data_IF_727132368835
#
_entry.id   IF_727132368835
#
_cell.length_a   1.000
_cell.length_b   1.000
_cell.length_c   1.000
_cell.angle_alpha   90.00
_cell.angle_beta   90.00
_cell.angle_gamma   90.00
#
_symmetry.space_group_name_H-M   'P 1'
#
loop_
_entity.id
_entity.type
_entity.pdbx_description
1 polymer ?
#
# COMPACT_ATOMS: atom_id res chain seq x y z
N UNK A 1 -19.69 -31.24 0.82
CA UNK A 1 -18.22 -31.67 1.42
C UNK A 1 -17.29 -31.83 0.93
N UNK A 2 -17.10 -31.75 -0.71
CA UNK A 2 -15.81 -31.56 -1.23
C UNK A 2 -15.41 -30.45 -1.20
N UNK A 3 -16.34 -29.04 -1.90
CA UNK A 3 -15.92 -27.57 -1.55
C UNK A 3 -15.06 -27.11 -0.24
N UNK A 4 -15.54 -27.95 0.73
CA UNK A 4 -14.62 -28.03 2.19
C UNK A 4 -13.15 -28.66 1.94
N UNK A 5 -13.28 -29.76 1.72
CA UNK A 5 -11.93 -30.77 1.64
C UNK A 5 -10.80 -29.44 0.52
N UNK A 6 -11.48 -28.72 -0.19
CA UNK A 6 -10.37 -28.52 -1.26
C UNK A 6 -9.86 -27.18 -0.81
N UNK A 7 -10.88 -26.64 0.34
CA UNK A 7 -10.40 -25.21 0.90
C UNK A 7 -9.45 -25.77 2.31
N UNK A 8 -9.56 -26.71 2.75
CA UNK A 8 -8.38 -27.31 3.79
C UNK A 8 -7.20 -27.73 3.16
N UNK A 9 -7.34 -28.56 1.95
CA UNK A 9 -6.12 -29.16 1.31
C UNK A 9 -5.06 -27.73 0.63
N UNK A 10 -6.24 -26.64 0.42
CA UNK A 10 -5.15 -25.17 0.15
C UNK A 10 -4.68 -24.76 0.69
N UNK A 11 -5.09 -24.34 2.64
CA UNK A 11 -4.94 -23.86 3.07
C UNK A 11 -3.40 -24.51 3.96
N UNK A 12 -4.20 -26.03 3.91
CA UNK A 12 -2.36 -27.02 4.19
C UNK A 12 -1.64 -26.57 3.19
N UNK A 13 -1.49 -26.60 2.15
CA UNK A 13 -0.42 -26.39 0.96
C UNK A 13 0.16 -24.93 1.58
N UNK A 14 -0.57 -23.89 1.52
CA UNK A 14 -0.24 -22.82 1.91
C UNK A 14 0.54 -22.57 3.26
N UNK A 15 -0.22 -23.60 4.19
CA UNK A 15 0.80 -23.61 5.67
C UNK A 15 2.11 -24.26 5.41
N UNK A 16 2.45 -25.14 4.62
CA UNK A 16 3.66 -26.13 4.00
C UNK A 16 4.43 -25.14 3.48
N UNK A 17 4.18 -24.22 2.64
CA UNK A 17 4.65 -23.73 1.76
C UNK A 17 5.51 -22.55 2.76
N UNK A 18 4.57 -21.63 3.60
CA UNK A 18 5.06 -20.83 4.35
C UNK A 18 6.21 -21.25 5.11
N UNK A 19 5.66 -22.49 6.05
CA UNK A 19 6.48 -22.92 6.84
C UNK A 19 7.86 -23.62 6.52
N UNK A 20 7.85 -23.98 5.23
CA UNK A 20 8.78 -24.61 4.21
C UNK A 20 9.81 -23.13 3.72
N UNK A 21 9.02 -22.29 3.18
CA UNK A 21 10.06 -21.19 3.38
C UNK A 21 10.51 -20.47 4.40
N UNK A 22 9.98 -20.49 5.51
CA UNK A 22 10.55 -19.95 6.84
C UNK A 22 11.85 -21.14 7.41
N UNK A 23 11.50 -22.42 6.88
CA UNK A 23 12.46 -23.33 7.10
C UNK A 23 13.73 -22.74 6.37
N UNK A 24 13.88 -22.94 5.50
CA UNK A 24 14.39 -22.49 4.12
C UNK A 24 15.49 -21.11 4.30
N UNK A 25 14.46 -20.32 4.95
CA UNK A 25 15.63 -19.29 5.38
C UNK A 25 16.27 -19.48 6.62
N UNK A 26 15.75 -20.22 7.34
CA UNK A 26 16.54 -20.66 8.17
C UNK A 26 17.55 -21.46 8.61
N UNK A 27 17.86 -22.14 7.17
CA UNK A 27 18.59 -22.90 6.92
C UNK A 27 19.67 -22.34 6.29
N UNK A 28 19.63 -20.82 5.83
CA UNK A 28 20.58 -19.81 4.79
C UNK A 28 22.10 -20.24 5.67
N UNK A 29 22.81 -20.35 5.37
CA UNK A 29 24.47 -20.17 6.04
C UNK A 29 24.90 -18.71 6.72
N UNK A 30 24.31 -18.31 5.74
CA UNK A 30 23.98 -16.33 6.03
C UNK A 30 23.20 -15.60 7.24
N UNK A 31 22.14 -16.77 7.91
CA UNK A 31 21.63 -16.80 9.08
C UNK A 31 22.22 -17.39 10.33
N UNK A 32 22.18 -18.72 9.77
CA UNK A 32 22.86 -19.67 11.02
C UNK A 32 23.91 -19.76 11.60
N UNK A 33 24.93 -19.13 10.64
CA UNK A 33 26.20 -18.72 11.03
C UNK A 33 26.87 -17.53 10.90
N UNK A 34 25.64 -16.55 11.13
CA UNK A 34 26.00 -15.15 11.32
C UNK A 34 26.05 -15.07 13.21
N UNK A 35 26.95 -14.68 13.04
CA UNK A 35 27.68 -13.85 14.92
C UNK A 35 26.84 -12.85 14.94
N UNK A 36 25.28 -12.59 15.74
CA UNK A 36 24.18 -12.03 16.07
C UNK A 36 24.59 -11.33 17.26
N UNK A 37 26.02 -11.52 18.08
CA UNK A 37 26.31 -11.17 19.43
C UNK A 37 27.23 -9.93 18.48
N UNK A 38 28.55 -9.97 17.48
CA UNK A 38 29.36 -9.22 16.96
C UNK A 38 27.93 -8.13 16.24
N UNK A 39 27.38 -8.53 15.66
CA UNK A 39 26.32 -7.74 14.65
C UNK A 39 25.32 -6.67 15.61
N UNK A 40 24.94 -6.94 16.94
CA UNK A 40 23.98 -6.71 17.45
C UNK A 40 24.53 -5.38 18.19
N UNK A 41 26.50 -5.70 18.58
CA UNK A 41 27.66 -4.76 18.91
C UNK A 41 27.77 -3.91 18.52
N UNK A 42 27.62 -3.66 16.81
CA UNK A 42 27.67 -2.46 15.54
C UNK A 42 27.23 -1.97 15.57
N UNK A 43 25.09 -2.16 16.35
CA UNK A 43 24.47 -1.07 15.71
C UNK A 43 24.46 0.62 16.84
N UNK A 44 24.61 1.00 15.49
CA UNK A 44 24.60 2.40 15.65
C UNK A 44 23.36 3.06 15.87
N UNK A 45 23.07 3.42 17.27
CA UNK A 45 22.04 3.98 18.19
C UNK A 45 21.20 5.51 17.52
N UNK A 46 22.61 6.18 16.72
CA UNK A 46 21.83 7.26 16.00
C UNK A 46 21.25 7.41 14.76
N UNK A 47 21.76 6.59 13.78
CA UNK A 47 20.73 6.21 12.47
C UNK A 47 19.65 5.46 13.26
N UNK A 48 19.89 4.91 13.64
CA UNK A 48 18.06 3.96 14.29
C UNK A 48 17.12 4.65 14.66
N UNK A 49 17.35 5.32 16.05
CA UNK A 49 16.87 6.59 15.76
C UNK A 49 16.14 7.56 14.92
N UNK A 50 16.88 7.99 14.23
CA UNK A 50 16.50 8.90 12.86
C UNK A 50 15.54 7.74 11.94
N UNK A 51 16.30 6.60 11.92
CA UNK A 51 15.23 5.97 10.99
C UNK A 51 13.59 5.68 11.52
N UNK A 52 13.78 5.23 13.15
CA UNK A 52 12.29 5.26 13.81
C UNK A 52 11.62 6.41 13.80
N UNK A 53 12.33 7.47 14.19
CA UNK A 53 11.38 8.86 13.77
C UNK A 53 10.85 9.54 12.34
N UNK A 54 11.46 8.67 11.26
CA UNK A 54 11.52 8.91 9.79
C UNK A 54 10.12 8.40 9.37
N UNK A 55 10.12 7.11 10.08
CA UNK A 55 9.28 6.04 9.81
C UNK A 55 8.06 6.46 10.57
N UNK A 56 7.56 6.91 11.89
CA UNK A 56 6.79 7.67 12.21
C UNK A 56 6.27 8.77 11.24
N UNK A 57 7.02 9.65 10.82
CA UNK A 57 6.86 10.40 9.68
C UNK A 57 6.39 10.42 8.32
N UNK A 58 6.26 8.85 8.01
CA UNK A 58 6.15 8.19 7.13
C UNK A 58 4.61 7.60 7.06
N UNK A 59 4.81 7.25 7.91
CA UNK A 59 3.04 6.92 8.65
C UNK A 59 2.31 8.52 8.21
N UNK A 60 2.65 9.41 8.81
CA UNK A 60 2.17 11.01 8.88
C UNK A 60 1.65 11.71 7.47
N UNK A 61 2.82 11.21 6.96
CA UNK A 61 2.45 11.45 5.26
C UNK A 61 1.36 10.30 4.81
N UNK A 62 1.24 9.71 4.80
CA UNK A 62 -0.06 8.13 4.60
C UNK A 62 -1.28 9.16 4.93
N UNK A 63 -1.32 9.43 6.36
CA UNK A 63 -2.23 9.88 6.81
C UNK A 63 -2.59 11.39 6.34
N UNK A 64 -1.93 12.01 6.03
CA UNK A 64 -2.19 13.59 5.30
C UNK A 64 -3.24 12.90 3.75
N UNK A 65 -1.88 12.07 3.18
CA UNK A 65 -2.81 11.50 2.15
C UNK A 65 -4.35 11.23 1.84
N UNK A 66 -4.24 10.50 3.18
CA UNK A 66 -5.50 9.86 3.27
C UNK A 66 -6.76 11.00 4.28
N UNK A 67 -6.15 12.23 4.79
CA UNK A 67 -7.04 13.20 4.94
C UNK A 67 -7.21 13.79 3.72
N UNK A 68 -6.56 14.23 2.76
CA UNK A 68 -6.83 15.08 1.60
C UNK A 68 -8.00 14.25 1.12
N UNK A 69 -7.59 13.03 0.83
CA UNK A 69 -8.65 12.18 -0.02
C UNK A 69 -9.92 12.41 0.66
N UNK A 70 -10.10 11.91 1.87
CA UNK A 70 -11.44 12.57 2.92
C UNK A 70 -12.33 13.79 2.63
N UNK A 71 -11.12 14.98 2.69
CA UNK A 71 -11.79 16.09 2.46
C UNK A 71 -12.28 16.32 1.07
N UNK A 72 -11.69 15.82 -0.35
CA UNK A 72 -12.63 15.74 -0.87
C UNK A 72 -13.89 15.22 -1.44
N UNK A 73 -14.17 14.36 -0.68
CA UNK A 73 -15.80 13.70 0.06
C UNK A 73 -16.64 14.83 0.93
N UNK A 74 -16.00 15.36 1.25
CA UNK A 74 -16.36 17.18 1.88
C UNK A 74 -16.79 16.26 3.10
N UNK A 75 -15.48 15.09 3.75
CA UNK A 75 -15.37 14.50 5.20
C UNK A 75 -14.34 14.66 5.75
N UNK A 76 -15.06 15.55 6.52
CA UNK A 76 -13.49 16.86 7.86
C UNK A 76 -13.25 16.21 8.96
N UNK A 77 -12.40 15.51 8.91
CA UNK A 77 -11.79 14.99 10.08
C UNK A 77 -10.50 15.56 10.89
N UNK A 78 -9.84 15.74 12.00
CA UNK A 78 -8.94 16.44 12.49
C UNK A 78 -7.52 15.22 12.18
N UNK A 79 -6.60 15.95 11.66
CA UNK A 79 -5.34 14.82 11.46
C UNK A 79 -4.97 14.13 12.68
N UNK A 80 -4.92 14.27 13.84
CA UNK A 80 -4.94 13.83 14.97
C UNK A 80 -5.34 12.66 14.94
N UNK A 81 -6.66 12.87 14.80
CA UNK A 81 -7.53 11.59 15.07
C UNK A 81 -7.30 10.62 14.25
N UNK A 82 -7.59 11.10 12.68
CA UNK A 82 -7.08 9.78 11.71
C UNK A 82 -6.04 9.65 11.73
N UNK A 83 -5.00 10.31 12.52
CA UNK A 83 -3.17 9.11 12.48
C UNK A 83 -3.92 8.14 13.73
N UNK A 84 -4.53 8.65 14.74
CA UNK A 84 -4.72 7.38 16.31
C UNK A 84 -5.37 5.78 15.06
N UNK A 85 -6.59 6.20 14.32
CA UNK A 85 -7.68 5.43 13.71
C UNK A 85 -6.58 4.77 12.50
N UNK A 86 -5.56 5.19 12.25
CA UNK A 86 -4.37 4.84 10.66
C UNK A 86 -3.21 3.84 11.95
N UNK A 87 -2.98 4.43 13.42
CA UNK A 87 -2.15 3.63 14.61
C UNK A 87 -2.34 1.76 14.38
N UNK A 88 -4.06 2.16 14.77
CA UNK A 88 -5.14 1.29 15.05
C UNK A 88 -5.33 0.33 14.16
N UNK A 89 -5.44 0.40 12.84
CA UNK A 89 -5.00 0.07 11.98
C UNK A 89 -3.86 -0.71 11.34
N UNK A 90 -3.10 0.14 11.96
CA UNK A 90 -1.50 -0.90 11.47
C UNK A 90 -0.95 -1.78 12.31
N UNK A 91 -1.68 -1.59 13.76
CA UNK A 91 -1.52 -2.63 14.65
C UNK A 91 -2.39 -3.80 14.04
N UNK A 92 -3.37 -4.12 13.51
CA UNK A 92 -4.33 -5.19 13.35
C UNK A 92 -3.88 -5.37 11.71
N UNK A 93 -3.22 -4.69 11.00
CA UNK A 93 -2.23 -5.12 9.59
C UNK A 93 -1.58 -5.76 9.91
N UNK A 94 -0.20 -5.73 11.27
CA UNK A 94 0.45 -6.23 11.88
C UNK A 94 0.68 -7.80 12.39
N UNK A 95 -0.71 -7.81 12.92
CA UNK A 95 -1.14 -9.03 12.98
C UNK A 95 -1.55 -10.16 11.67
N UNK A 96 -1.10 -11.51 12.13
CA UNK A 96 -1.66 -12.16 11.02
C UNK A 96 -2.73 -12.43 10.09
N UNK A 97 -4.26 -11.69 10.67
CA UNK A 97 -4.83 -11.35 9.91
C UNK A 97 -4.74 -10.56 8.72
N UNK A 98 -4.94 -11.09 7.59
CA UNK A 98 -4.54 -10.49 6.08
C UNK A 98 -4.31 -8.58 6.50
N UNK A 99 -3.80 -8.23 5.18
CA UNK A 99 -3.01 -6.80 5.75
C UNK A 99 -4.62 -5.94 5.18
N UNK A 100 -5.31 -6.93 4.59
CA UNK A 100 -6.54 -6.26 4.50
C UNK A 100 -7.98 -5.66 5.71
N UNK A 101 -7.33 -6.32 6.21
CA UNK A 101 -8.17 -6.56 7.76
C UNK A 101 -7.63 -5.31 8.33
N UNK A 102 -6.41 -4.60 8.17
CA UNK A 102 -5.76 -3.57 9.06
C UNK A 102 -6.84 -1.61 8.15
N UNK A 103 -6.91 -2.22 6.61
CA UNK A 103 -7.81 -1.34 6.36
C UNK A 103 -9.32 -1.19 6.25
N UNK A 104 -9.66 -2.35 6.63
CA UNK A 104 -11.17 -2.24 7.20
C UNK A 104 -11.13 -1.50 8.74
N UNK A 105 -10.22 -2.73 9.01
CA UNK A 105 -10.09 -2.00 10.91
C UNK A 105 -10.07 -0.27 10.93
N UNK A 106 -9.07 0.19 10.29
CA UNK A 106 -9.45 1.82 10.42
C UNK A 106 -10.19 2.62 9.31
N UNK A 107 -10.88 2.13 8.12
CA UNK A 107 -12.22 2.58 8.02
C UNK A 107 -13.57 2.25 8.14
N UNK A 108 -13.74 1.28 9.17
CA UNK A 108 -14.85 1.17 10.39
C UNK A 108 -14.97 1.54 11.42
N UNK A 109 -13.62 1.54 12.01
CA UNK A 109 -13.03 2.55 13.59
C UNK A 109 -13.68 4.23 12.67
N UNK A 110 -13.31 4.69 11.84
CA UNK A 110 -13.63 6.11 11.39
C UNK A 110 -15.17 6.08 11.09
N UNK A 111 -15.68 5.09 10.27
CA UNK A 111 -16.63 5.38 10.27
C UNK A 111 -18.05 5.21 10.90
N UNK A 112 -17.69 4.56 12.63
CA UNK A 112 -18.21 4.74 13.82
C UNK A 112 -17.79 6.00 14.26
N UNK A 113 -17.24 6.32 13.88
CA UNK A 113 -17.25 8.31 14.54
C UNK A 113 -17.61 9.15 13.80
N UNK A 114 -18.14 8.76 12.92
CA UNK A 114 -18.79 10.10 11.22
C UNK A 114 -19.83 9.48 10.67
N UNK A 115 -20.92 9.53 11.67
CA UNK A 115 -22.25 9.06 11.09
C UNK A 115 -22.78 9.18 9.86
N UNK A 116 -23.61 8.54 9.30
CA UNK A 116 -24.02 8.59 7.86
C UNK A 116 -23.19 8.73 6.83
N UNK A 117 -21.49 8.90 6.93
CA UNK A 117 -20.51 8.50 5.93
C UNK A 117 -19.96 7.16 5.68
N UNK A 118 -20.21 5.90 5.85
CA UNK A 118 -19.55 4.59 5.66
C UNK A 118 -19.05 4.85 4.19
N UNK A 119 -20.07 4.90 3.07
CA UNK A 119 -19.72 4.50 1.83
C UNK A 119 -18.91 5.38 1.32
N UNK A 120 -18.58 7.04 1.53
CA UNK A 120 -17.51 7.78 1.46
C UNK A 120 -16.06 7.55 2.02
N UNK A 121 -16.58 6.83 3.21
CA UNK A 121 -15.44 6.66 4.75
C UNK A 121 -14.50 5.02 3.33
N UNK A 122 -15.51 4.29 2.88
CA UNK A 122 -14.84 2.73 2.37
C UNK A 122 -14.25 3.19 0.97
N UNK A 123 -15.16 4.00 0.44
CA UNK A 123 -14.05 4.39 -0.99
C UNK A 123 -13.58 5.33 -0.87
N UNK A 124 -12.96 6.30 0.24
CA UNK A 124 -11.54 7.13 0.29
C UNK A 124 -10.39 5.73 0.91
N UNK A 125 -10.99 4.61 1.41
CA UNK A 125 -9.79 3.70 1.77
C UNK A 125 -9.23 2.94 0.39
N UNK A 126 -10.60 2.68 -0.36
CA UNK A 126 -10.26 2.27 -1.53
C UNK A 126 -9.49 2.92 -2.82
N UNK A 127 -9.58 4.32 -2.67
CA UNK A 127 -8.43 5.12 -3.32
C UNK A 127 -7.26 5.21 -2.66
N UNK A 128 -7.31 5.01 -1.95
CA UNK A 128 -6.00 5.59 -0.73
C UNK A 128 -4.88 4.46 -1.14
N UNK A 129 -5.77 3.17 -1.35
CA UNK A 129 -5.06 2.21 -1.49
C UNK A 129 -4.19 1.82 -3.03
N UNK A 130 -5.39 2.38 -4.32
CA UNK A 130 -5.00 2.26 -5.44
C UNK A 130 -4.20 3.57 -6.15
N UNK A 131 -4.37 4.86 -5.00
CA UNK A 131 -3.38 5.99 -5.33
C UNK A 131 -2.07 5.43 -4.68
N UNK A 132 -2.09 4.71 -3.47
CA UNK A 132 -0.74 4.56 -3.01
C UNK A 132 0.17 3.49 -3.66
N UNK A 133 -0.42 2.46 -4.52
CA UNK A 133 -0.22 1.71 -5.50
C UNK A 133 0.60 2.24 -6.71
N UNK A 134 -0.43 3.19 -7.26
CA UNK A 134 0.45 4.01 -8.26
C UNK A 134 1.29 4.97 -8.23
N UNK A 135 1.83 5.31 -6.52
CA UNK A 135 3.00 6.18 -6.44
C UNK A 135 3.91 4.94 -5.91
N UNK A 136 3.72 3.90 -6.09
CA UNK A 136 4.73 3.03 -5.53
C UNK A 136 5.60 2.42 -6.67
N UNK A 137 4.71 1.99 -7.57
CA UNK A 137 4.54 1.28 -9.02
C UNK A 137 5.85 2.59 -9.54
N UNK A 138 4.86 3.73 -9.63
CA UNK A 138 5.79 5.31 -10.40
C UNK A 138 7.39 5.35 -9.48
N UNK A 139 7.50 5.15 -8.54
CA UNK A 139 9.09 5.05 -7.66
C UNK A 139 9.49 4.10 -8.19
N UNK A 140 9.23 3.08 -7.94
CA UNK A 140 10.08 1.75 -8.59
C UNK A 140 10.08 1.98 -10.55
N UNK A 141 9.22 2.52 -11.28
CA UNK A 141 10.13 2.92 -12.30
C UNK A 141 10.84 3.91 -12.50
N UNK A 142 10.34 5.15 -11.98
CA UNK A 142 11.56 5.64 -11.48
C UNK A 142 13.08 5.45 -10.70
N UNK A 143 12.45 4.50 -9.40
CA UNK A 143 14.31 4.07 -9.53
C UNK A 143 14.97 3.57 -10.54
N UNK A 144 14.28 2.62 -10.64
CA UNK A 144 15.07 1.93 -11.90
C UNK A 144 15.76 2.48 -12.91
N UNK A 145 14.69 3.50 -13.43
CA UNK A 145 15.36 4.41 -14.35
C UNK A 145 16.33 4.62 -14.28
N UNK A 146 16.65 5.43 -12.84
CA UNK A 146 17.93 6.03 -12.20
C UNK A 146 18.83 5.01 -12.43
N UNK A 147 19.01 3.58 -12.28
CA UNK A 147 19.77 2.69 -11.89
C UNK A 147 20.48 1.97 -13.33
N UNK A 148 19.64 2.38 -14.39
CA UNK A 148 19.89 1.80 -15.77
C UNK A 148 20.72 3.04 -16.54
N UNK A 149 19.96 4.42 -16.05
CA UNK A 149 20.84 5.65 -17.15
C UNK A 149 22.41 5.89 -16.46
N UNK A 150 22.03 5.78 -14.95
CA UNK A 150 22.67 6.73 -13.89
C UNK A 150 24.23 5.62 -13.43
N UNK A 151 23.70 4.28 -13.56
CA UNK A 151 24.52 3.30 -12.58
C UNK A 151 25.14 2.51 -13.37
N UNK A 152 24.48 2.56 -14.84
CA UNK A 152 25.05 1.58 -16.25
C UNK A 152 24.84 0.39 -16.44
N UNK A 153 23.85 -0.22 -15.52
CA UNK A 153 22.73 -1.39 -14.93
C UNK A 153 22.01 -1.53 -16.32
N UNK A 154 22.36 -1.73 -17.61
CA UNK A 154 21.77 -2.15 -18.97
C UNK A 154 20.97 -3.61 -18.73
N UNK A 155 21.88 -4.23 -18.10
CA UNK A 155 21.64 -5.81 -17.98
C UNK A 155 19.32 -5.92 -17.36
N UNK A 156 18.95 -4.28 -16.55
CA UNK A 156 17.96 -4.37 -15.65
C UNK A 156 17.33 -3.51 -16.56
N UNK A 157 17.37 -3.41 -18.11
CA UNK A 157 16.37 -2.87 -18.66
C UNK A 157 14.88 -3.38 -19.30
N UNK A 158 15.10 -5.16 -19.08
CA UNK A 158 13.96 -5.79 -19.20
C UNK A 158 12.92 -5.72 -17.57
N UNK A 159 13.79 -5.48 -16.60
CA UNK A 159 13.02 -5.44 -15.72
C UNK A 159 12.16 -3.72 -15.67
N UNK A 160 12.48 -3.15 -16.15
CA UNK A 160 12.46 -1.10 -16.10
C UNK A 160 10.97 -1.82 -17.43
N UNK A 161 11.05 -2.45 -18.07
CA UNK A 161 10.41 -2.27 -19.36
C UNK A 161 8.98 -3.29 -18.70
N UNK A 162 9.06 -4.21 -18.09
CA UNK A 162 8.33 -4.59 -17.15
C UNK A 162 7.15 -3.61 -16.29
N UNK A 163 8.40 -3.17 -15.65
CA UNK A 163 7.21 -2.03 -14.02
C UNK A 163 6.81 -1.12 -14.95
N UNK A 164 7.33 -0.90 -16.46
CA UNK A 164 6.82 0.51 -17.14
C UNK A 164 5.43 0.09 -17.78
N UNK A 165 5.58 -1.52 -17.72
CA UNK A 165 4.56 -2.19 -18.63
C UNK A 165 3.16 -2.55 -17.56
N UNK A 166 3.98 -2.49 -16.55
CA UNK A 166 3.02 -2.91 -15.11
C UNK A 166 1.74 -1.87 -14.84
N UNK A 167 2.68 -0.47 -14.94
CA UNK A 167 2.32 1.06 -14.65
C UNK A 167 1.33 1.29 -15.57
N UNK A 168 1.77 1.27 -16.97
CA UNK A 168 0.75 1.74 -18.20
C UNK A 168 -0.89 0.53 -17.74
N UNK A 169 -0.41 -0.63 -17.52
CA UNK A 169 -1.37 -1.53 -17.51
C UNK A 169 -2.35 -1.10 -16.16
N UNK A 170 -1.95 -0.72 -14.85
CA UNK A 170 -2.42 -0.38 -13.71
C UNK A 170 -3.24 1.24 -14.16
N UNK A 171 -2.48 2.02 -14.53
CA UNK A 171 -2.37 3.58 -15.44
C UNK A 171 -4.44 3.15 -16.24
N UNK A 172 -4.03 2.10 -17.02
CA UNK A 172 -5.44 1.77 -17.97
C UNK A 172 -6.65 1.17 -17.09
N UNK A 173 -6.19 0.26 -16.33
CA UNK A 173 -6.95 -0.15 -15.51
C UNK A 173 -7.69 0.57 -14.28
N UNK A 174 -7.07 1.70 -13.97
CA UNK A 174 -7.48 2.84 -13.32
C UNK A 174 -8.19 3.82 -14.19
N UNK A 175 -8.26 4.30 -15.40
CA UNK A 175 -8.62 4.60 -16.21
C UNK A 175 -10.21 4.51 -16.67
N UNK A 176 -9.98 3.15 -16.51
CA UNK A 176 -11.14 2.03 -16.92
C UNK A 176 -12.48 2.31 -16.05
N UNK A 177 -11.72 1.82 -14.84
CA UNK A 177 -12.48 1.99 -13.60
C UNK A 177 -13.57 3.08 -13.21
N UNK A 178 -12.47 4.24 -13.59
CA UNK A 178 -13.16 5.60 -13.22
C UNK A 178 -14.00 6.07 -14.64
N UNK A 179 -13.91 5.51 -15.87
CA UNK A 179 -15.07 5.79 -16.85
C UNK A 179 -16.53 5.49 -16.91
N UNK A 180 -17.18 6.46 -17.29
CA UNK A 180 -18.85 6.52 -17.54
C UNK A 180 -19.11 5.54 -18.16
N UNK A 181 -18.70 4.70 -18.92
CA UNK A 181 -19.14 3.64 -19.27
C UNK A 181 -18.85 2.12 -18.51
N UNK A 182 -17.96 1.77 -17.91
CA UNK A 182 -17.61 0.75 -17.06
C UNK A 182 -19.44 0.96 -16.18
N UNK A 183 -19.26 2.08 -15.27
CA UNK A 183 -20.65 2.20 -15.00
C UNK A 183 -22.39 1.67 -14.72
N UNK A 184 -21.73 2.83 -16.13
CA UNK A 184 -23.25 2.31 -16.93
C UNK A 184 -23.56 0.76 -17.00
N UNK A 185 -22.29 0.11 -17.60
CA UNK A 185 -22.57 -1.77 -17.67
C UNK A 185 -23.03 -1.93 -16.29
N UNK A 186 -22.13 -1.55 -15.29
CA UNK A 186 -22.14 -2.00 -13.64
C UNK A 186 -23.74 -1.74 -13.70
N UNK A 187 -24.27 -0.43 -13.76
CA UNK A 187 -25.51 -0.08 -13.55
C UNK A 187 -26.95 -1.14 -13.80
N UNK A 188 -26.25 -1.86 -15.18
CA UNK A 188 -27.27 -2.25 -16.34
C UNK A 188 -27.56 -3.56 -15.77
N UNK A 189 -25.87 -3.88 -15.03
CA UNK A 189 -26.15 -5.73 -14.29
C UNK A 189 -26.48 -5.42 -13.02
N UNK A 190 -26.35 -4.68 -12.35
CA UNK A 190 -27.00 -4.30 -10.78
C UNK A 190 -29.00 -4.14 -11.30
N UNK A 191 -28.76 -3.94 -12.25
CA UNK A 191 -30.59 -3.97 -12.76
C UNK A 191 -31.02 -5.06 -12.28
N UNK A 192 -30.51 -6.25 -12.73
CA UNK A 192 -31.12 -7.65 -12.47
C UNK A 192 -31.90 -7.71 -11.17
N UNK A 193 -32.74 -8.47 -11.16
CA UNK A 193 -33.53 -8.69 -10.24
C UNK A 193 -32.42 -9.63 -8.99
N UNK A 194 -31.92 -10.57 -8.88
CA UNK A 194 -30.89 -10.82 -7.77
C UNK A 194 -30.29 -9.79 -6.76
N UNK A 195 -29.94 -8.50 -8.37
CA UNK A 195 -29.06 -7.89 -7.42
C UNK A 195 -29.33 -6.56 -7.08
N UNK A 196 -31.00 -5.92 -7.20
CA UNK A 196 -31.46 -4.95 -6.82
C UNK A 196 -31.33 -4.37 -5.48
N UNK A 197 -31.10 -5.10 -4.39
CA UNK A 197 -30.93 -4.88 -3.02
C UNK A 197 -29.83 -4.25 -3.06
N UNK A 198 -28.60 -4.49 -3.63
CA UNK A 198 -27.08 -3.65 -3.44
C UNK A 198 -27.21 -2.83 -4.50
N UNK A 199 -28.18 -2.28 -4.92
CA UNK A 199 -27.84 -0.99 -6.14
C UNK A 199 -27.61 0.26 -5.19
N UNK A 200 -28.49 0.67 -4.30
CA UNK A 200 -28.39 1.67 -3.38
C UNK A 200 -26.71 1.81 -2.71
N UNK A 201 -26.22 0.88 -2.55
CA UNK A 201 -25.30 0.94 -1.75
C UNK A 201 -23.91 1.13 -3.14
N UNK A 202 -24.20 0.57 -4.49
CA UNK A 202 -23.58 0.33 -5.36
C UNK A 202 -23.37 2.12 -5.78
N UNK A 203 -24.69 3.04 -5.95
CA UNK A 203 -25.49 4.42 -6.02
C UNK A 203 -24.31 5.00 -5.39
N UNK A 204 -24.17 5.16 -3.91
CA UNK A 204 -23.63 5.79 -2.87
C UNK A 204 -22.15 5.87 -3.14
N UNK A 205 -21.04 4.24 -3.42
CA UNK A 205 -19.69 4.26 -3.84
C UNK A 205 -19.88 4.57 -4.98
N UNK A 206 -20.31 4.43 -6.16
CA UNK A 206 -19.78 5.25 -7.46
C UNK A 206 -19.95 6.76 -7.42
N UNK A 207 -21.07 7.42 -6.63
CA UNK A 207 -21.40 9.00 -6.88
C UNK A 207 -20.04 9.30 -5.71
N UNK A 208 -19.20 8.75 -4.78
CA UNK A 208 -18.19 9.12 -4.53
C UNK A 208 -16.72 8.85 -4.99
N UNK A 209 -16.57 7.70 -5.75
CA UNK A 209 -16.26 8.04 -6.77
C UNK A 209 -16.10 8.52 -8.20
N UNK A 210 -17.08 9.08 -8.59
CA UNK A 210 -17.57 10.35 -9.62
C UNK A 210 -16.66 11.78 -9.11
N UNK A 211 -16.86 12.07 -7.69
CA UNK A 211 -16.37 13.06 -6.82
C UNK A 211 -15.30 13.27 -7.28
N UNK A 212 -14.29 11.83 -6.95
CA UNK A 212 -12.25 12.22 -7.19
C UNK A 212 -12.56 12.27 -8.85
N UNK A 213 -13.28 11.56 -9.73
CA UNK A 213 -13.33 12.20 -10.72
C UNK A 213 -13.07 13.73 -11.75
N UNK A 214 -14.61 14.42 -10.63
CA UNK A 214 -14.37 15.74 -11.20
C UNK A 214 -13.41 16.58 -10.04
N UNK A 215 -12.71 16.17 -9.22
CA UNK A 215 -11.21 16.82 -8.86
C UNK A 215 -10.40 15.82 -9.20
N UNK A 216 -9.94 15.45 -10.26
CA UNK A 216 -8.71 14.77 -10.94
C UNK A 216 -7.11 15.57 -10.27
N UNK A 217 -7.60 16.63 -9.78
CA UNK A 217 -5.96 17.36 -9.27
C UNK A 217 -5.96 16.68 -7.95
N UNK A 218 -6.97 16.67 -7.09
CA UNK A 218 -6.95 16.01 -5.74
C UNK A 218 -6.16 14.56 -6.06
N UNK A 219 -6.02 13.54 -6.80
CA UNK A 219 -5.89 12.63 -6.94
C UNK A 219 -3.90 12.83 -7.46
N UNK A 220 -3.69 13.97 -8.06
CA UNK A 220 -2.50 14.17 -8.45
C UNK A 220 -1.62 14.59 -7.07
N UNK A 221 -2.29 15.20 -6.61
CA UNK A 221 -1.71 15.44 -4.92
C UNK A 221 -1.29 14.54 -4.01
N UNK A 222 -2.40 13.63 -3.83
CA UNK A 222 -2.58 12.40 -3.24
C UNK A 222 -1.31 11.65 -3.61
N UNK A 223 -1.35 11.65 -5.19
CA UNK A 223 -0.18 10.93 -5.33
C UNK A 223 1.18 11.01 -5.21
N UNK A 224 1.42 12.64 -5.53
CA UNK A 224 2.54 13.54 -5.02
C UNK A 224 3.16 13.10 -3.37
N UNK A 225 2.03 13.05 -2.58
CA UNK A 225 2.29 12.90 -1.34
C UNK A 225 2.35 10.99 -0.75
N UNK A 226 1.86 10.53 -2.06
CA UNK A 226 2.32 9.06 -1.67
C UNK A 226 3.93 9.08 -1.96
N UNK A 227 3.90 9.59 -3.63
CA UNK A 227 5.42 9.07 -3.94
C UNK A 227 6.32 10.00 -2.47
N UNK A 228 5.97 11.37 -1.87
CA UNK A 228 6.74 11.39 -0.63
C UNK A 228 6.73 10.57 0.32
N UNK A 229 5.53 9.64 0.33
CA UNK A 229 5.70 8.79 1.48
C UNK A 229 6.62 7.38 1.01
N UNK A 230 6.52 7.05 -0.12
CA UNK A 230 7.68 5.67 -0.68
C UNK A 230 9.30 6.11 -0.48
N UNK A 231 9.58 7.73 -0.70
CA UNK A 231 10.84 8.21 -1.01
C UNK A 231 11.04 7.91 0.49
N UNK A 232 10.44 8.58 1.42
CA UNK A 232 10.98 8.33 2.91
C UNK A 232 10.49 7.17 3.32
N UNK A 233 9.91 6.11 3.36
CA UNK A 233 10.61 4.90 3.33
C UNK A 233 11.75 3.93 2.56
N UNK A 234 11.96 4.48 1.71
CA UNK A 234 13.16 4.38 0.95
C UNK A 234 14.16 4.45 1.87
N UNK A 235 13.94 5.93 2.39
CA UNK A 235 15.07 6.58 3.29
C UNK A 235 15.30 5.80 4.79
N UNK A 236 14.28 5.34 5.34
CA UNK A 236 13.87 4.46 6.57
C UNK A 236 14.85 2.82 6.42
N UNK A 237 14.59 2.25 5.43
CA UNK A 237 15.42 1.38 4.92
C UNK A 237 16.47 1.26 4.97
N UNK A 238 17.08 2.55 3.98
CA UNK A 238 18.97 3.21 3.88
C UNK A 238 19.53 3.21 5.56
N UNK A 239 17.97 3.84 6.25
CA UNK A 239 18.76 4.51 7.28
C UNK A 239 18.95 2.83 8.38
N UNK A 240 18.20 1.97 8.14
CA UNK A 240 18.02 0.53 9.00
C UNK A 240 19.20 -0.25 8.69
N UNK A 241 19.43 -0.37 6.97
CA UNK A 241 20.52 -0.99 6.95
C UNK A 241 22.02 -0.49 7.60
N UNK A 242 22.35 0.86 7.15
CA UNK A 242 23.50 1.68 7.83
C UNK A 242 23.65 1.42 9.19
N UNK A 243 22.25 0.96 10.10
CA UNK A 243 22.34 0.64 11.74
C UNK A 243 23.26 -0.60 11.87
N UNK A 244 23.37 -1.02 10.89
CA UNK A 244 24.05 -2.62 10.83
C UNK A 244 24.85 -3.00 10.45
N UNK A 245 25.87 -1.13 10.32
CA UNK A 245 27.20 -1.54 9.49
C UNK A 245 26.99 -1.77 8.05
N UNK A 246 26.22 -2.45 7.52
CA UNK A 246 26.32 -2.34 5.51
C UNK A 246 26.67 -0.79 5.14
N UNK A 247 27.50 -1.07 4.35
CA UNK A 247 27.99 -0.31 3.12
C UNK A 247 27.36 -0.44 2.01
N UNK A 248 25.80 -0.05 2.10
CA UNK A 248 25.20 -0.03 0.63
C UNK A 248 25.10 1.65 0.41
N UNK A 249 25.23 1.83 -1.27
CA UNK A 249 25.63 2.90 -1.50
C UNK A 249 24.25 3.83 -1.47
N UNK A 250 24.29 5.44 -1.57
CA UNK A 250 22.97 6.04 -1.29
C UNK A 250 21.86 5.81 -2.35
N UNK A 251 22.67 5.47 -3.43
CA UNK A 251 21.93 4.96 -4.27
C UNK A 251 20.60 4.39 -5.04
N UNK A 252 21.39 2.79 -4.41
CA UNK A 252 20.80 1.76 -4.01
C UNK A 252 19.29 1.61 -3.08
N UNK A 253 18.96 2.83 -2.42
CA UNK A 253 18.06 3.36 -1.58
C UNK A 253 16.98 3.58 -2.94
N UNK A 254 16.85 3.88 -4.15
CA UNK A 254 16.19 4.32 -4.97
C UNK A 254 15.61 2.74 -5.62
N UNK A 255 16.23 1.38 -5.47
CA UNK A 255 16.48 0.47 -6.20
C UNK A 255 15.27 -0.63 -5.08
N UNK A 256 15.52 -0.05 -3.59
CA UNK A 256 14.78 -0.68 -2.39
C UNK A 256 13.07 -0.72 -2.38
#
# INVERSE_FOLDING_TARGET
>A
MAERFKGLLLNLVKVAVSLGLIVYIFRQPAIRQADWGALLAQVRLWPWLLAMTLYFVAIGFNVLKWQYLLRTLDVRVPFVHLYRHNLVGLFFANLPLSMVGGDIARGWDLARSVEGQTAPIAVSVLVDRLVGLAAFLLMAVLGMLAAVLFLGHEELTWLLATLAGVLTAFALAFAVLMSQRLRRLVERLFAWKPLRPFLPLYQNLSDSVQVYRAHAGALVIALGIGAGTVLTTCIVNYLAAVTVGASVPLLWVFIL
#
